data_IF_822076574870
#
_entry.id   IF_822076574870
#
_cell.length_a   1.000
_cell.length_b   1.000
_cell.length_c   1.000
_cell.angle_alpha   90.00
_cell.angle_beta   90.00
_cell.angle_gamma   90.00
#
_symmetry.space_group_name_H-M   'P 1'
#
loop_
_entity.id
_entity.type
_entity.pdbx_description
1 polymer ?
#
# COMPACT_ATOMS: atom_id res chain seq x y z
N UNK A 1 -12.28 -26.67 -17.37
CA UNK A 1 -13.20 -26.11 -16.05
C UNK A 1 -13.24 -24.97 -15.73
N UNK A 2 -14.55 -24.89 -15.79
CA UNK A 2 -15.19 -23.55 -15.78
C UNK A 2 -15.30 -22.81 -14.75
N UNK A 3 -14.17 -21.67 -14.66
CA UNK A 3 -14.22 -20.73 -13.79
C UNK A 3 -15.80 -19.55 -13.55
N UNK A 4 -16.62 -20.18 -12.73
CA UNK A 4 -17.85 -19.73 -12.77
C UNK A 4 -17.18 -17.79 -12.37
N UNK A 5 -17.18 -16.78 -12.60
CA UNK A 5 -16.93 -15.31 -12.39
C UNK A 5 -18.00 -14.43 -12.04
N UNK A 6 -18.39 -14.74 -10.99
CA UNK A 6 -19.34 -13.59 -9.73
C UNK A 6 -18.83 -12.11 -10.38
N UNK A 7 -19.89 -11.83 -11.19
CA UNK A 7 -19.75 -10.45 -11.61
C UNK A 7 -20.49 -9.57 -10.46
N UNK A 8 -19.90 -8.92 -9.65
CA UNK A 8 -20.85 -8.19 -8.57
C UNK A 8 -20.60 -7.14 -9.45
N UNK A 9 -21.11 -5.86 -10.13
CA UNK A 9 -20.86 -4.69 -10.23
C UNK A 9 -21.82 -4.20 -8.80
N UNK A 10 -20.61 -3.51 -7.42
CA UNK A 10 -21.48 -2.82 -6.84
C UNK A 10 -21.12 -1.15 -6.88
N UNK A 11 -21.85 -0.35 -6.52
CA UNK A 11 -21.56 1.33 -6.54
C UNK A 11 -20.55 1.58 -6.06
N UNK A 12 -20.04 2.72 -6.21
CA UNK A 12 -18.85 3.81 -5.90
C UNK A 12 -19.29 3.31 -4.63
N UNK A 13 -17.89 3.06 -4.12
CA UNK A 13 -17.49 2.93 -2.64
C UNK A 13 -17.05 4.40 -1.74
N UNK A 14 -17.27 4.80 -1.01
CA UNK A 14 -16.80 5.56 -0.34
C UNK A 14 -16.09 5.68 0.84
N UNK A 15 -15.34 4.55 0.55
CA UNK A 15 -14.32 4.18 1.53
C UNK A 15 -12.79 4.39 0.65
N UNK A 16 -12.01 5.45 1.28
CA UNK A 16 -10.46 6.47 1.03
C UNK A 16 -9.55 4.75 1.06
N UNK A 17 -9.22 4.58 0.04
CA UNK A 17 -8.01 3.24 -0.25
C UNK A 17 -6.97 3.98 -0.68
N UNK A 18 -5.85 3.44 -0.09
CA UNK A 18 -4.45 3.29 -0.44
C UNK A 18 -3.77 2.33 -0.81
N UNK A 19 -2.80 2.40 -2.21
CA UNK A 19 -2.01 1.34 -2.42
C UNK A 19 -0.33 1.83 -2.49
N UNK A 20 0.44 1.60 -1.92
CA UNK A 20 1.84 1.93 -1.91
C UNK A 20 2.74 0.48 -2.50
N UNK A 21 3.41 1.18 -3.53
CA UNK A 21 4.81 0.18 -4.17
C UNK A 21 5.97 0.39 -3.71
N UNK A 22 7.02 -0.24 -3.74
CA UNK A 22 8.23 0.39 -4.25
C UNK A 22 8.81 0.94 -5.30
N UNK A 23 9.44 2.18 -5.37
CA UNK A 23 10.61 2.40 -6.37
C UNK A 23 11.26 2.04 -6.88
N UNK A 24 11.35 1.23 -8.03
CA UNK A 24 12.51 1.01 -8.47
C UNK A 24 13.46 1.64 -8.93
N UNK A 25 14.71 1.95 -9.47
CA UNK A 25 16.01 2.64 -9.55
C UNK A 25 15.13 3.33 -11.34
N UNK A 26 14.52 2.51 -11.32
CA UNK A 26 13.70 2.57 -13.00
C UNK A 26 12.43 3.50 -13.56
N UNK A 27 11.65 3.51 -12.17
CA UNK A 27 10.17 3.49 -12.19
C UNK A 27 10.45 5.10 -11.19
N UNK A 28 11.35 5.99 -10.81
CA UNK A 28 11.20 6.98 -9.85
C UNK A 28 12.59 8.19 -9.80
N UNK A 29 12.19 9.32 -10.33
CA UNK A 29 13.71 9.72 -10.57
C UNK A 29 13.51 11.36 -10.70
N UNK A 30 14.26 12.38 -9.49
CA UNK A 30 14.50 13.73 -10.08
C UNK A 30 15.36 13.77 -11.61
N UNK A 31 15.06 14.93 -12.44
CA UNK A 31 16.20 14.84 -13.22
C UNK A 31 15.66 16.28 -13.76
N UNK A 32 17.12 16.98 -13.70
CA UNK A 32 17.04 18.49 -14.66
C UNK A 32 16.87 18.75 -15.78
N UNK A 33 15.47 19.33 -16.49
CA UNK A 33 15.46 19.70 -17.41
C UNK A 33 16.42 21.03 -17.25
N UNK A 34 17.80 20.86 -18.56
CA UNK A 34 18.02 22.22 -18.92
C UNK A 34 16.83 23.08 -20.71
N UNK A 35 16.34 23.94 -19.80
CA UNK A 35 15.75 24.78 -20.54
C UNK A 35 16.40 26.34 -20.16
N UNK A 36 17.15 26.89 -21.46
CA UNK A 36 17.61 28.00 -20.97
C UNK A 36 18.76 28.52 -20.36
N UNK A 37 19.11 29.54 -19.50
CA UNK A 37 19.47 30.09 -18.48
C UNK A 37 19.01 29.27 -16.84
N UNK A 38 18.09 28.77 -16.91
CA UNK A 38 17.30 28.28 -15.64
C UNK A 38 17.20 26.74 -15.39
N UNK A 39 17.75 26.15 -15.15
CA UNK A 39 17.54 24.39 -15.37
C UNK A 39 16.50 24.34 -14.00
N UNK A 40 15.45 23.47 -14.19
CA UNK A 40 14.34 23.27 -13.22
C UNK A 40 14.70 21.49 -13.13
N UNK A 41 14.48 20.98 -11.75
CA UNK A 41 14.34 19.67 -11.72
C UNK A 41 12.58 19.21 -12.05
N UNK A 42 12.67 18.08 -12.32
CA UNK A 42 11.63 17.44 -12.62
C UNK A 42 11.26 15.99 -11.76
N UNK A 43 10.64 15.62 -11.87
CA UNK A 43 10.36 14.37 -10.81
C UNK A 43 9.38 13.45 -11.99
N UNK A 44 9.45 12.10 -12.03
CA UNK A 44 9.02 11.06 -13.06
C UNK A 44 9.04 9.93 -12.53
N UNK A 45 7.87 9.25 -12.53
CA UNK A 45 7.70 7.87 -12.03
C UNK A 45 6.27 7.28 -12.20
N UNK A 46 6.07 6.34 -11.94
CA UNK A 46 4.87 5.03 -12.02
C UNK A 46 4.26 5.08 -10.02
N UNK A 47 3.26 5.91 -10.04
CA UNK A 47 2.43 5.46 -9.04
C UNK A 47 1.77 4.36 -8.70
N UNK A 48 1.62 4.20 -9.74
CA UNK A 48 0.27 2.53 -9.77
C UNK A 48 1.02 1.50 -11.18
N UNK A 49 1.14 0.22 -11.03
CA UNK A 49 1.44 -0.71 -12.34
C UNK A 49 0.16 -1.66 -12.63
N UNK A 50 -0.18 -1.58 -13.89
CA UNK A 50 -1.09 -1.89 -14.59
C UNK A 50 -1.06 -3.98 -14.10
N UNK A 51 -2.05 -4.45 -14.09
CA UNK A 51 -1.83 -6.44 -14.26
C UNK A 51 -1.07 -6.51 -13.24
N UNK A 52 -0.67 -5.88 -12.81
CA UNK A 52 0.40 -6.30 -11.25
C UNK A 52 -0.03 -7.33 -10.15
N UNK A 53 -0.25 -7.98 -9.77
CA UNK A 53 -0.83 -8.88 -9.10
C UNK A 53 -0.41 -8.43 -7.24
N UNK A 54 -0.94 -7.89 -6.44
CA UNK A 54 -0.63 -7.48 -5.07
C UNK A 54 -1.35 -7.95 -4.46
N UNK A 55 -0.91 -8.34 -2.90
CA UNK A 55 -1.71 -9.02 -1.90
C UNK A 55 -1.90 -7.90 -0.93
N UNK A 56 -3.12 -8.25 -0.36
CA UNK A 56 -3.84 -7.19 0.55
C UNK A 56 -4.28 -7.47 1.91
N UNK A 57 -3.11 -7.49 2.90
CA UNK A 57 -3.45 -8.55 3.86
C UNK A 57 -2.78 -10.01 3.63
N UNK A 58 -3.89 -10.64 4.42
CA UNK A 58 -3.53 -12.13 4.14
C UNK A 58 -4.32 -12.95 3.17
N UNK A 59 -4.16 -13.22 1.44
CA UNK A 59 -5.02 -13.53 0.96
C UNK A 59 -5.60 -15.11 0.93
N UNK A 60 -5.24 -15.70 1.77
CA UNK A 60 -5.49 -17.09 1.53
C UNK A 60 -6.18 -16.82 3.17
N UNK A 61 -6.74 -15.94 3.63
CA UNK A 61 -7.34 -15.94 4.63
C UNK A 61 -8.38 -14.65 5.40
N UNK A 62 -8.04 -13.84 5.01
CA UNK A 62 -8.66 -12.37 5.25
C UNK A 62 -8.70 -11.76 4.51
N UNK A 63 -7.60 -11.58 3.63
CA UNK A 63 -7.24 -10.16 2.03
C UNK A 63 -7.72 -10.81 1.42
N UNK A 64 -7.26 -10.63 0.05
CA UNK A 64 -7.15 -11.03 -0.98
C UNK A 64 -6.02 -10.61 -2.17
N UNK A 65 -5.88 -11.22 -3.35
CA UNK A 65 -5.06 -10.35 -4.50
C UNK A 65 -5.76 -9.28 -4.91
N UNK A 66 -5.03 -8.16 -5.49
CA UNK A 66 -5.59 -6.87 -5.95
C UNK A 66 -4.98 -6.47 -7.78
N UNK A 67 -5.66 -6.51 -8.08
CA UNK A 67 -4.86 -6.18 -9.64
C UNK A 67 -5.42 -5.18 -10.02
N UNK A 68 -5.34 -4.00 -10.72
CA UNK A 68 -5.20 -2.39 -11.18
C UNK A 68 -5.40 -2.39 -12.93
N UNK A 69 -6.33 -2.64 -13.44
CA UNK A 69 -6.77 -2.99 -14.79
C UNK A 69 -6.13 -1.47 -15.84
N UNK A 70 -5.60 -1.61 -16.89
CA UNK A 70 -5.56 -0.56 -17.81
C UNK A 70 -6.56 0.04 -18.24
N UNK A 71 -6.97 1.45 -17.98
CA UNK A 71 -8.09 2.66 -18.66
C UNK A 71 -8.84 2.82 -16.84
N UNK A 72 -8.26 2.14 -16.11
CA UNK A 72 -8.47 2.32 -14.83
C UNK A 72 -8.88 3.70 -13.99
N UNK A 73 -8.02 4.91 -14.23
CA UNK A 73 -7.49 6.16 -14.17
C UNK A 73 -7.97 7.05 -15.26
N UNK A 74 -8.69 6.22 -16.48
CA UNK A 74 -9.06 7.23 -17.73
C UNK A 74 -9.87 8.50 -17.03
N UNK A 75 -11.28 8.08 -16.45
CA UNK A 75 -12.50 8.80 -16.45
C UNK A 75 -11.33 10.01 -15.42
N UNK A 76 -11.14 9.63 -14.02
CA UNK A 76 -10.38 10.66 -13.18
C UNK A 76 -8.93 11.40 -13.64
N UNK A 77 -8.21 10.89 -14.61
CA UNK A 77 -7.26 12.19 -14.95
C UNK A 77 -8.30 13.24 -16.24
N UNK A 78 -9.62 13.05 -16.55
CA UNK A 78 -10.08 13.67 -17.60
C UNK A 78 -11.00 14.89 -16.62
N UNK A 79 -11.69 14.65 -15.42
CA UNK A 79 -12.43 14.77 -14.73
C UNK A 79 -12.20 15.66 -13.38
N UNK A 80 -11.06 14.66 -13.28
CA UNK A 80 -9.99 14.89 -11.48
C UNK A 80 -9.05 16.04 -11.55
N UNK A 81 -8.71 16.24 -10.19
CA UNK A 81 -7.91 17.42 -9.88
C UNK A 81 -6.84 16.76 -8.39
N UNK A 82 -6.56 15.59 -9.40
CA UNK A 82 -5.33 15.67 -7.83
C UNK A 82 -4.11 16.20 -7.78
N UNK A 83 -3.65 15.65 -6.52
CA UNK A 83 -2.24 16.50 -5.84
C UNK A 83 -1.43 15.42 -5.47
N UNK A 84 0.11 15.86 -5.98
CA UNK A 84 1.34 15.16 -5.20
C UNK A 84 1.86 15.50 -3.74
N UNK A 85 1.91 14.85 -2.71
CA UNK A 85 1.82 14.94 -1.86
C UNK A 85 3.39 14.14 -1.20
N UNK A 86 3.89 14.55 0.07
CA UNK A 86 4.78 13.60 0.56
C UNK A 86 3.76 13.16 1.91
N UNK A 87 4.31 11.39 2.00
CA UNK A 87 3.53 10.71 3.29
C UNK A 87 2.27 10.84 3.33
N UNK A 88 1.60 11.19 2.20
CA UNK A 88 -0.03 11.61 2.14
C UNK A 88 -0.54 12.76 3.17
N UNK A 89 0.81 13.72 3.48
CA UNK A 89 0.10 14.47 4.24
C UNK A 89 -0.26 16.12 3.48
N UNK A 90 -1.34 16.47 3.55
CA UNK A 90 -1.98 17.50 2.67
C UNK A 90 -1.38 19.41 3.00
N UNK A 91 -0.37 19.06 4.75
CA UNK A 91 0.80 19.98 4.50
C UNK A 91 1.61 20.26 3.53
N UNK A 92 2.06 18.82 2.76
CA UNK A 92 3.22 19.03 2.34
C UNK A 92 3.29 18.87 0.91
N UNK A 93 2.26 20.11 0.13
CA UNK A 93 1.50 19.44 -1.31
C UNK A 93 3.08 20.19 -2.30
N UNK A 94 3.09 19.26 -3.09
CA UNK A 94 4.25 19.91 -3.95
C UNK A 94 4.10 20.18 -5.23
N UNK A 95 2.68 18.96 -5.76
CA UNK A 95 2.04 19.54 -7.06
C UNK A 95 0.56 19.30 -7.36
N UNK A 96 -0.38 20.28 -8.33
CA UNK A 96 -1.65 19.85 -8.69
C UNK A 96 -1.42 20.07 -9.95
N UNK A 97 -2.42 18.97 -10.45
CA UNK A 97 -3.42 18.90 -11.76
C UNK A 97 -3.79 20.57 -12.16
N UNK A 98 -4.86 21.03 -11.61
CA UNK A 98 -5.04 22.25 -11.87
C UNK A 98 -4.01 23.60 -11.78
N UNK A 99 -3.09 23.28 -11.24
CA UNK A 99 -1.95 24.50 -11.02
C UNK A 99 -1.17 24.13 -12.31
N UNK A 100 -1.56 23.17 -13.17
CA UNK A 100 -0.23 23.02 -14.08
C UNK A 100 0.87 22.44 -14.08
N UNK A 101 1.43 22.20 -12.90
CA UNK A 101 2.54 21.44 -12.41
C UNK A 101 2.24 20.15 -12.14
N UNK A 102 1.50 19.59 -11.81
CA UNK A 102 1.54 18.05 -11.76
C UNK A 102 0.64 17.55 -13.55
N UNK A 103 1.42 16.49 -14.18
CA UNK A 103 1.23 15.62 -15.36
C UNK A 103 0.98 14.23 -14.57
N UNK A 104 -0.57 13.71 -15.01
CA UNK A 104 -0.51 11.88 -14.57
C UNK A 104 -1.44 11.65 -15.75
N UNK A 105 -0.87 10.25 -16.16
CA UNK A 105 -1.06 10.15 -17.96
C UNK A 105 -1.11 8.44 -17.28
N UNK A 106 -2.18 7.11 -18.18
CA UNK A 106 -1.84 6.01 -18.01
C UNK A 106 -1.01 5.24 -19.43
N UNK A 107 0.01 5.24 -19.30
CA UNK A 107 0.86 4.54 -20.54
C UNK A 107 0.76 2.88 -20.19
N UNK A 108 1.42 1.89 -20.83
CA UNK A 108 1.87 0.75 -21.14
C UNK A 108 2.31 0.27 -19.54
N UNK A 109 2.92 0.68 -18.50
CA UNK A 109 3.67 0.35 -17.51
C UNK A 109 2.06 0.51 -16.36
N UNK A 110 1.46 1.45 -16.08
CA UNK A 110 0.50 1.97 -15.05
C UNK A 110 0.77 3.84 -15.39
N UNK A 111 0.50 4.01 -13.50
CA UNK A 111 -0.13 5.40 -13.71
C UNK A 111 1.48 6.85 -13.65
N UNK A 112 1.49 7.05 -14.92
CA UNK A 112 2.66 7.91 -15.05
C UNK A 112 2.63 9.14 -14.29
N UNK A 113 3.35 9.94 -13.62
CA UNK A 113 3.08 10.50 -12.79
C UNK A 113 4.35 11.70 -12.84
N UNK A 114 4.44 12.62 -12.95
CA UNK A 114 5.21 13.86 -13.59
C UNK A 114 5.31 14.88 -13.06
N UNK A 115 6.23 15.64 -12.27
CA UNK A 115 5.84 17.04 -11.43
C UNK A 115 7.32 17.80 -12.45
N UNK A 116 6.66 19.23 -12.63
CA UNK A 116 7.91 19.91 -13.96
C UNK A 116 7.13 21.22 -13.66
N UNK A 117 8.07 22.24 -13.24
CA UNK A 117 8.66 22.26 -12.20
C UNK A 117 8.85 21.65 -10.71
N UNK A 118 9.65 21.55 -10.17
CA UNK A 118 9.78 20.79 -8.56
C UNK A 118 10.02 22.31 -8.23
N UNK A 119 8.93 22.52 -7.58
CA UNK A 119 9.39 24.24 -6.46
C UNK A 119 10.25 24.17 -5.37
N UNK A 120 11.52 24.50 -5.89
CA UNK A 120 12.39 24.20 -4.85
C UNK A 120 12.36 25.24 -3.67
N UNK A 121 11.62 26.50 -4.11
CA UNK A 121 11.55 27.29 -3.03
C UNK A 121 10.60 27.15 -1.88
N UNK A 122 10.27 26.10 -2.17
CA UNK A 122 9.51 25.39 -0.86
C UNK A 122 10.87 24.38 -0.08
N UNK A 123 10.96 24.87 1.04
CA UNK A 123 11.95 23.75 1.90
C UNK A 123 11.83 22.37 1.86
N UNK A 124 10.48 21.99 2.10
CA UNK A 124 9.72 20.59 2.45
C UNK A 124 9.95 19.72 0.56
N UNK A 125 10.20 20.80 -0.60
CA UNK A 125 10.28 20.11 -1.91
C UNK A 125 11.76 20.28 -2.02
N UNK A 126 12.22 20.83 -1.46
CA UNK A 126 13.94 21.09 -1.35
C UNK A 126 14.46 19.37 -0.55
N UNK A 127 13.79 19.06 0.25
CA UNK A 127 14.25 18.33 1.14
C UNK A 127 13.55 17.05 0.58
N UNK A 128 12.50 16.54 -0.67
CA UNK A 128 11.76 16.09 -1.10
C UNK A 128 13.27 15.55 -2.19
N UNK A 129 13.52 16.19 -3.16
CA UNK A 129 14.69 16.22 -3.52
C UNK A 129 15.63 15.58 -3.52
N UNK A 130 16.56 16.37 -2.49
CA UNK A 130 17.77 15.36 -1.98
C UNK A 130 17.36 14.26 -1.24
N UNK A 131 15.76 13.83 -0.32
CA UNK A 131 15.35 12.30 -0.06
C UNK A 131 15.66 11.25 -1.46
N UNK A 132 14.65 11.96 -2.54
CA UNK A 132 15.08 11.37 -3.64
C UNK A 132 16.05 10.80 -4.48
N UNK A 133 17.25 11.95 -4.61
CA UNK A 133 18.36 12.10 -5.09
C UNK A 133 19.43 10.63 -4.10
N UNK A 134 19.04 10.81 -2.90
CA UNK A 134 19.87 9.92 -1.63
C UNK A 134 18.86 8.21 -1.88
N UNK A 135 18.12 8.63 -2.32
CA UNK A 135 17.40 7.03 -2.15
C UNK A 135 16.92 6.61 -0.69
N UNK A 136 16.24 7.87 0.18
CA UNK A 136 16.05 7.61 1.60
C UNK A 136 14.49 7.13 1.31
N UNK A 137 14.17 8.04 0.25
CA UNK A 137 12.49 7.63 -0.18
C UNK A 137 12.39 6.43 -1.18
N UNK A 138 11.87 5.77 -0.94
CA UNK A 138 11.70 4.64 -1.88
C UNK A 138 10.10 3.81 -1.87
N UNK A 139 9.56 4.80 -2.05
CA UNK A 139 8.19 4.20 -2.61
C UNK A 139 7.42 5.60 -3.17
N UNK A 140 6.58 5.07 -4.02
CA UNK A 140 5.10 5.71 -4.14
C UNK A 140 3.81 5.26 -3.71
N UNK A 141 2.99 6.08 -3.35
CA UNK A 141 2.11 5.77 -3.10
C UNK A 141 0.38 6.00 -3.53
N UNK A 142 -0.45 5.90 -3.86
CA UNK A 142 -1.67 6.40 -4.25
C UNK A 142 -3.26 6.35 -3.56
N UNK A 143 -4.00 7.55 -3.37
CA UNK A 143 -4.92 7.49 -2.43
C UNK A 143 -6.10 7.85 -3.54
N UNK A 144 -6.99 6.79 -2.99
CA UNK A 144 -7.93 6.69 -4.31
C UNK A 144 -9.81 6.19 -3.76
N UNK A 145 -10.82 6.49 -4.07
CA UNK A 145 -12.06 5.62 -3.81
C UNK A 145 -12.20 4.79 -5.31
N UNK A 146 -13.17 3.92 -5.24
CA UNK A 146 -13.33 2.68 -6.27
C UNK A 146 -14.54 3.22 -6.83
N UNK A 147 -14.48 3.36 -7.96
CA UNK A 147 -16.29 3.58 -8.67
C UNK A 147 -16.68 2.23 -9.18
N UNK A 148 -15.60 1.32 -9.73
CA UNK A 148 -15.97 -0.18 -9.99
C UNK A 148 -14.44 -1.07 -10.47
N UNK A 149 -15.05 -2.12 -9.75
CA UNK A 149 -14.29 -3.41 -9.50
C UNK A 149 -15.31 -4.55 -10.04
N UNK A 150 -14.61 -5.55 -10.06
CA UNK A 150 -14.82 -7.16 -10.11
C UNK A 150 -13.97 -7.91 -9.36
N UNK A 151 -14.57 -8.67 -9.00
CA UNK A 151 -14.36 -10.02 -7.49
C UNK A 151 -14.31 -11.57 -8.75
N UNK A 152 -13.34 -12.65 -8.35
CA UNK A 152 -13.34 -13.58 -8.72
C UNK A 152 -11.98 -14.55 -7.83
N UNK A 153 -12.59 -15.95 -7.93
CA UNK A 153 -11.85 -16.52 -7.01
C UNK A 153 -10.68 -17.23 -8.07
N UNK A 154 -9.85 -16.95 -7.78
CA UNK A 154 -8.32 -17.68 -8.50
C UNK A 154 -7.58 -19.00 -7.44
N UNK A 155 -7.40 -19.52 -8.41
CA UNK A 155 -6.09 -21.02 -7.92
C UNK A 155 -4.92 -20.34 -7.80
N UNK A 156 -3.81 -20.71 -6.68
CA UNK A 156 -2.70 -19.88 -6.24
C UNK A 156 -1.80 -21.47 -5.20
N UNK A 157 -0.95 -21.43 -5.90
CA UNK A 157 0.35 -22.42 -5.72
C UNK A 157 0.97 -21.69 -3.98
N UNK A 158 1.05 -22.44 -2.70
CA UNK A 158 1.12 -22.13 -1.80
C UNK A 158 2.71 -23.18 -1.02
N UNK A 159 3.79 -22.98 -1.53
CA UNK A 159 4.82 -23.90 -0.94
C UNK A 159 4.78 -23.58 0.41
N UNK A 160 4.61 -24.84 1.55
CA UNK A 160 4.46 -25.28 3.15
C UNK A 160 5.92 -24.98 3.37
N UNK A 161 6.27 -25.36 4.74
CA UNK A 161 7.06 -25.40 5.58
C UNK A 161 8.33 -26.46 5.51
N UNK A 162 7.46 -27.46 5.05
CA UNK A 162 7.86 -29.29 4.64
C UNK A 162 8.20 -28.78 2.92
N UNK A 163 8.28 -27.77 2.40
CA UNK A 163 8.70 -27.65 1.28
C UNK A 163 7.74 -28.46 -0.06
N UNK A 164 6.50 -28.38 0.21
CA UNK A 164 5.06 -29.29 -0.07
C UNK A 164 4.68 -28.38 -0.90
N UNK A 165 4.51 -28.14 -2.57
CA UNK A 165 3.57 -27.42 -3.04
C UNK A 165 2.04 -27.82 -3.09
N UNK A 166 0.79 -26.96 -2.51
CA UNK A 166 -0.09 -27.16 -2.73
C UNK A 166 -1.24 -26.04 -3.08
N UNK A 167 -2.39 -26.47 -3.62
CA UNK A 167 -2.90 -25.34 -4.84
C UNK A 167 -4.31 -24.87 -3.83
N UNK A 168 -4.77 -23.34 -3.72
CA UNK A 168 -5.27 -22.63 -2.55
C UNK A 168 -5.96 -21.96 -3.40
N UNK A 169 -7.25 -21.61 -2.98
CA UNK A 169 -8.21 -20.79 -3.51
C UNK A 169 -8.19 -19.33 -2.45
N UNK A 170 -8.19 -18.52 -3.89
CA UNK A 170 -7.86 -16.78 -3.19
C UNK A 170 -9.15 -16.01 -3.63
N UNK A 171 -9.41 -15.08 -3.39
CA UNK A 171 -9.91 -13.95 -3.69
C UNK A 171 -9.02 -13.42 -4.72
N UNK A 172 -9.67 -12.30 -5.27
CA UNK A 172 -8.90 -11.56 -6.68
C UNK A 172 -10.14 -10.60 -6.98
N UNK A 173 -9.47 -9.08 -6.34
CA UNK A 173 -10.13 -8.13 -6.76
C UNK A 173 -9.66 -7.06 -7.96
N UNK A 174 -10.38 -7.16 -9.34
CA UNK A 174 -9.61 -6.28 -10.19
C UNK A 174 -10.52 -4.76 -10.48
N UNK A 175 -9.70 -3.69 -9.94
CA UNK A 175 -10.07 -2.25 -10.14
C UNK A 175 -10.30 -1.87 -11.40
N UNK A 176 -11.22 -1.51 -12.07
CA UNK A 176 -11.84 -1.27 -13.33
C UNK A 176 -12.43 0.35 -13.31
N UNK A 177 -12.48 0.96 -12.06
CA UNK A 177 -12.59 2.41 -12.21
C UNK A 177 -12.39 3.09 -10.88
N UNK A 178 -11.42 3.96 -10.70
CA UNK A 178 -10.72 4.44 -9.36
C UNK A 178 -11.11 5.92 -9.73
N UNK A 179 -11.72 7.20 -8.70
CA UNK A 179 -11.85 8.17 -8.70
C UNK A 179 -10.47 8.40 -7.71
N UNK A 180 -9.62 9.04 -8.24
CA UNK A 180 -7.95 9.44 -7.86
C UNK A 180 -8.26 10.76 -6.97
N UNK A 181 -7.77 10.31 -5.85
CA UNK A 181 -7.39 12.21 -5.12
C UNK A 181 -5.66 12.46 -5.27
N UNK A 182 -5.50 11.88 -4.61
CA UNK A 182 -3.51 12.06 -4.97
C UNK A 182 -2.64 11.09 -4.90
N UNK A 183 -1.43 11.20 -5.22
CA UNK A 183 -0.49 10.29 -5.28
C UNK A 183 1.08 11.00 -4.42
N UNK A 184 1.69 10.16 -4.17
CA UNK A 184 2.65 10.53 -3.17
C UNK A 184 4.01 9.49 -2.89
N UNK A 185 5.35 10.56 -3.02
CA UNK A 185 6.44 9.91 -2.47
C UNK A 185 6.21 9.72 -0.85
N UNK A 186 6.29 8.52 -0.39
CA UNK A 186 6.31 8.03 0.60
C UNK A 186 7.62 7.34 1.00
N UNK A 187 8.02 7.53 2.36
CA UNK A 187 9.03 6.83 2.91
C UNK A 187 8.86 5.30 3.33
N UNK A 188 7.91 4.78 3.89
CA UNK A 188 7.92 3.74 4.07
C UNK A 188 6.90 3.37 3.17
N UNK A 189 6.92 2.33 2.18
CA UNK A 189 6.04 1.92 0.84
C UNK A 189 5.88 0.26 1.41
N UNK A 190 5.68 0.21 2.49
CA UNK A 190 5.00 -1.42 3.07
C UNK A 190 4.67 -1.57 4.46
N UNK A 191 4.74 0.10 5.16
CA UNK A 191 4.30 -0.09 6.47
C UNK A 191 2.89 0.77 7.03
N UNK A 192 2.52 1.80 6.09
CA UNK A 192 1.39 2.39 6.47
C UNK A 192 0.20 1.40 6.66
N UNK A 193 -0.01 0.27 6.68
CA UNK A 193 -0.89 -0.60 6.99
C UNK A 193 -0.93 -1.51 8.18
N UNK A 194 -0.80 -1.44 9.57
CA UNK A 194 -0.84 -2.59 10.28
C UNK A 194 -1.81 -3.59 10.27
N UNK A 195 -1.23 -4.77 10.30
CA UNK A 195 -1.65 -5.84 10.24
C UNK A 195 -3.64 -5.72 10.54
N UNK A 196 -4.14 -4.79 12.05
CA UNK A 196 -5.21 -4.17 11.98
C UNK A 196 -5.53 -4.00 11.31
N UNK A 197 -5.15 -2.57 11.01
CA UNK A 197 -5.94 -1.28 9.89
C UNK A 197 -6.40 -1.85 8.42
N UNK A 198 -5.16 -3.35 7.95
CA UNK A 198 -5.50 -3.84 6.80
C UNK A 198 -6.62 -4.57 7.02
N UNK A 199 -6.91 -5.58 8.24
CA UNK A 199 -8.12 -6.44 8.74
C UNK A 199 -8.86 -5.35 8.83
N UNK A 200 -9.12 -4.24 9.12
CA UNK A 200 -10.53 -3.60 9.60
C UNK A 200 -11.30 -2.46 7.67
N UNK A 201 -10.15 -2.54 7.21
CA UNK A 201 -10.23 -2.58 5.81
C UNK A 201 -10.30 -3.58 4.62
N UNK A 202 -10.19 -4.67 5.23
CA UNK A 202 -10.95 -5.76 4.71
C UNK A 202 -12.06 -5.99 5.13
N UNK A 203 -12.37 -6.06 6.24
CA UNK A 203 -13.59 -6.46 6.62
C UNK A 203 -15.01 -5.19 6.23
N UNK A 204 -14.27 -4.02 6.22
CA UNK A 204 -15.36 -2.78 5.69
C UNK A 204 -15.51 -3.13 3.72
N UNK A 205 -14.65 -3.17 3.27
CA UNK A 205 -14.48 -3.75 1.73
C UNK A 205 -15.88 -4.56 1.25
N UNK A 206 -15.06 -5.99 2.36
CA UNK A 206 -16.06 -7.30 2.16
C UNK A 206 -17.59 -6.85 2.70
N UNK A 207 -17.70 -6.24 3.57
CA UNK A 207 -18.92 -5.86 3.95
C UNK A 207 -19.77 -4.82 3.22
N UNK A 208 -19.29 -4.28 2.45
CA UNK A 208 -19.77 -3.41 1.32
C UNK A 208 -20.28 -3.98 -0.06
N UNK A 209 -19.39 -5.25 0.08
CA UNK A 209 -19.24 -5.92 -0.90
C UNK A 209 -20.31 -7.41 -0.68
N UNK A 210 -21.31 -7.17 0.77
CA UNK A 210 -22.04 -8.49 1.11
C UNK A 210 -20.89 -9.52 0.70
N UNK A 211 -19.57 -9.43 1.10
CA UNK A 211 -18.72 -10.77 1.21
C UNK A 211 -18.45 -11.20 2.67
N UNK A 212 -18.20 -12.64 3.19
CA UNK A 212 -18.00 -13.17 4.44
C UNK A 212 -16.81 -12.01 4.61
N UNK A 213 -16.78 -11.38 6.33
CA UNK A 213 -15.61 -11.12 6.95
C UNK A 213 -15.40 -11.98 7.82
N UNK A 214 -13.82 -11.43 8.47
CA UNK A 214 -13.35 -12.55 9.34
C UNK A 214 -14.17 -12.68 11.00
N UNK A 215 -14.74 -11.79 11.16
CA UNK A 215 -15.13 -11.57 11.97
C UNK A 215 -16.67 -11.90 12.48
N UNK A 216 -16.76 -12.96 11.19
CA UNK A 216 -17.91 -13.97 11.43
C UNK A 216 -17.34 -15.38 11.93
N UNK A 217 -16.24 -15.16 11.95
CA UNK A 217 -15.33 -16.91 12.29
C UNK A 217 -15.09 -16.93 14.08
N UNK A 218 -14.84 -15.17 14.70
CA UNK A 218 -14.57 -15.27 15.69
C UNK A 218 -15.02 -15.71 16.96
N UNK A 219 -16.93 -15.93 16.41
CA UNK A 219 -17.83 -16.74 17.23
C UNK A 219 -18.13 -18.03 17.89
N UNK A 220 -17.21 -18.75 17.03
CA UNK A 220 -17.08 -19.77 17.45
C UNK A 220 -15.21 -20.50 17.89
N UNK A 221 -15.21 -20.44 19.51
CA UNK A 221 -13.93 -20.88 20.31
C UNK A 221 -13.17 -19.42 21.10
N UNK A 222 -13.91 -19.01 22.13
CA UNK A 222 -13.59 -17.97 23.14
C UNK A 222 -13.26 -19.26 24.04
N UNK A 223 -12.01 -19.34 23.80
CA UNK A 223 -10.98 -19.73 25.18
C UNK A 223 -11.11 -19.07 25.99
N UNK A 224 -11.41 -19.48 27.21
CA UNK A 224 -11.71 -19.23 28.95
C UNK A 224 -10.20 -18.04 29.15
N UNK A 225 -10.27 -17.30 29.59
CA UNK A 225 -9.13 -16.39 30.19
C UNK A 225 -8.62 -17.06 31.11
N UNK A 226 -7.13 -17.11 31.27
CA UNK A 226 -6.37 -17.86 32.61
C UNK A 226 -6.98 -17.53 33.84
N UNK A 227 -7.57 -17.40 34.16
CA UNK A 227 -8.04 -17.27 36.14
C UNK A 227 -7.46 -16.05 36.48
N UNK A 228 -8.04 -15.10 36.63
CA UNK A 228 -7.08 -13.61 37.62
C UNK A 228 -6.94 -14.32 39.14
N UNK A 229 -5.42 -15.04 39.00
CA UNK A 229 -4.89 -15.23 40.38
C UNK A 229 -4.60 -13.83 41.53
N UNK A 230 -5.63 -13.77 42.43
CA UNK A 230 -5.23 -12.48 42.79
C UNK A 230 -4.14 -12.29 43.70
N UNK A 231 -3.00 -11.40 43.23
CA UNK A 231 -1.73 -11.08 44.01
C UNK A 231 -1.62 -10.77 45.37
N UNK A 232 -1.04 -11.52 46.17
CA UNK A 232 -0.72 -11.46 47.69
C UNK A 232 0.32 -10.17 47.84
N UNK A 233 0.20 -8.79 48.81
CA UNK A 233 0.48 -7.98 49.33
C UNK A 233 1.91 -8.05 49.60
N UNK A 234 2.49 -9.15 49.34
CA UNK A 234 4.42 -9.09 50.16
C UNK A 234 4.96 -9.82 49.22
N UNK A 235 5.29 -9.74 47.92
CA UNK A 235 6.36 -9.70 47.11
C UNK A 235 7.52 -8.52 47.11
N UNK A 236 8.55 -8.68 47.34
CA UNK A 236 9.17 -7.58 47.11
C UNK A 236 10.38 -7.31 45.47
N UNK A 237 10.02 -6.60 45.05
CA UNK A 237 10.80 -5.95 44.04
C UNK A 237 11.51 -6.95 43.33
N UNK A 238 11.99 -7.14 41.96
CA UNK A 238 13.36 -7.78 41.16
C UNK A 238 13.73 -6.76 40.79
N UNK A 239 15.32 -6.38 40.81
CA UNK A 239 15.73 -5.42 40.32
C UNK A 239 16.39 -5.93 39.38
N UNK A 240 16.08 -6.15 38.00
CA UNK A 240 17.00 -6.00 36.39
C UNK A 240 16.57 -5.28 35.26
N UNK A 241 17.56 -4.53 34.84
CA UNK A 241 17.27 -3.68 33.64
C UNK A 241 18.06 -4.34 32.36
N UNK A 242 18.63 -5.62 32.22
CA UNK A 242 18.92 -6.39 31.29
C UNK A 242 18.15 -6.83 30.52
N UNK A 243 17.47 -7.34 30.30
CA UNK A 243 16.08 -8.12 29.24
C UNK A 243 15.65 -7.30 28.37
N UNK A 244 15.75 -5.77 27.96
CA UNK A 244 15.45 -5.14 26.91
C UNK A 244 16.22 -6.02 25.52
N UNK A 245 17.69 -6.00 25.66
CA UNK A 245 18.06 -6.11 24.03
C UNK A 245 17.91 -7.07 23.58
N UNK A 246 18.03 -8.40 24.36
CA UNK A 246 17.65 -10.01 23.39
C UNK A 246 16.64 -10.24 22.55
N UNK A 247 15.39 -9.92 23.12
CA UNK A 247 13.93 -9.71 22.66
C UNK A 247 13.89 -8.75 21.22
N UNK A 248 14.72 -7.89 21.17
CA UNK A 248 14.80 -6.59 19.67
C UNK A 248 15.71 -7.46 19.41
N UNK A 249 16.78 -8.01 19.23
CA UNK A 249 17.96 -8.48 18.42
C UNK A 249 16.67 -10.24 17.44
N UNK A 250 16.17 -10.91 18.48
CA UNK A 250 15.61 -11.77 18.25
C UNK A 250 14.12 -11.57 17.28
N UNK A 251 13.43 -10.17 17.19
CA UNK A 251 12.78 -10.13 16.22
C UNK A 251 13.15 -9.23 15.10
N UNK A 252 14.26 -8.71 15.06
CA UNK A 252 14.80 -8.84 13.71
C UNK A 252 15.65 -9.59 13.21
N UNK A 253 15.83 -11.07 13.76
CA UNK A 253 16.36 -12.30 13.31
C UNK A 253 15.28 -12.84 13.05
N UNK A 254 14.26 -12.66 13.19
CA UNK A 254 12.91 -13.25 12.68
C UNK A 254 12.39 -12.55 11.38
N UNK A 255 12.58 -11.53 11.79
CA UNK A 255 12.07 -10.52 10.45
C UNK A 255 12.86 -10.82 9.15
N UNK A 256 14.23 -11.18 9.13
CA UNK A 256 14.91 -11.37 8.13
C UNK A 256 15.30 -12.68 7.53
N UNK A 257 14.41 -13.51 8.38
CA UNK A 257 14.35 -15.27 8.16
C UNK A 257 13.13 -15.40 7.61
N UNK A 258 12.00 -14.18 7.35
CA UNK A 258 10.50 -14.58 7.11
C UNK A 258 10.61 -13.70 5.71
N UNK A 259 11.26 -12.23 5.56
CA UNK A 259 10.97 -11.89 3.97
C UNK A 259 12.80 -11.93 3.16
N UNK A 260 13.49 -12.65 3.29
CA UNK A 260 14.78 -12.82 2.29
C UNK A 260 15.39 -12.30 2.63
N UNK A 261 15.91 -10.95 3.27
CA UNK A 261 16.63 -9.98 2.82
C UNK A 261 18.21 -10.62 2.76
N UNK A 262 19.16 -9.67 2.14
CA UNK A 262 20.45 -10.39 1.90
C UNK A 262 21.25 -9.93 3.10
N UNK A 263 21.90 -10.39 3.74
CA UNK A 263 23.21 -10.24 4.80
C UNK A 263 24.29 -9.02 4.10
N UNK A 264 24.23 -8.20 4.65
CA UNK A 264 25.49 -7.04 4.68
C UNK A 264 26.48 -7.26 5.52
#
# INVERSE_FOLDING_TARGET
VSTATLLRTAGASEILERRTRPLTITDARVVTRAEGDNPAKVFTGHAAVFDSRTAIGNPLRWGWYEEIAPGAFTKTLDEGDARFLVDHDSRLLVARVSAGDLRLAEDDIGLATTVDPLDEELSYVRDLVRNLEKRRITGMSFGFYVVRDEWSTIEVEVTGPDGKTTTEQADLRRLLELRLLEVSAVTFPAYEDTDAGLRKLADEVRAARGLPTDSAHTSEGERPAPGETTRDENDPAPADATRGSQREDERAHALVARYGLPRQ
#
